data_IF_303228575950
#
_entry.id   IF_303228575950
#
_cell.length_a   1.000
_cell.length_b   1.000
_cell.length_c   1.000
_cell.angle_alpha   90.00
_cell.angle_beta   90.00
_cell.angle_gamma   90.00
#
_symmetry.space_group_name_H-M   'P 1'
#
loop_
_entity.id
_entity.type
_entity.pdbx_description
1 polymer ?
#
# COMPACT_ATOMS: atom_id res chain seq x y z
N UNK A 1 -19.62 -54.75 19.57
CA UNK A 1 -18.68 -55.00 18.93
C UNK A 1 -17.62 -53.86 19.66
N UNK A 2 -16.84 -54.35 20.53
CA UNK A 2 -15.72 -53.58 20.71
C UNK A 2 -14.79 -54.40 20.79
N UNK A 3 -13.29 -53.11 20.13
CA UNK A 3 -11.98 -54.15 20.11
C UNK A 3 -10.62 -52.41 20.82
N UNK A 4 -10.61 -52.51 22.25
CA UNK A 4 -9.56 -51.49 22.41
C UNK A 4 -8.05 -52.09 22.00
N UNK A 5 -7.34 -50.99 21.02
CA UNK A 5 -5.89 -50.78 20.60
C UNK A 5 -5.28 -50.33 21.66
N UNK A 6 -4.07 -51.10 22.23
CA UNK A 6 -3.53 -50.98 22.89
C UNK A 6 -2.31 -50.59 22.67
N UNK A 7 -1.91 -49.59 23.71
CA UNK A 7 0.02 -48.77 24.11
C UNK A 7 0.61 -50.05 23.69
N UNK A 8 2.22 -49.79 23.18
CA UNK A 8 3.45 -50.94 23.28
C UNK A 8 4.48 -49.48 23.36
N UNK A 9 5.55 -49.67 24.36
CA UNK A 9 6.67 -48.74 24.58
C UNK A 9 7.47 -49.03 23.29
N UNK A 10 8.70 -48.59 22.81
CA UNK A 10 9.73 -48.77 22.98
C UNK A 10 10.98 -47.99 23.03
N UNK A 11 12.06 -47.53 24.49
CA UNK A 11 12.94 -46.84 24.71
C UNK A 11 14.34 -47.66 23.75
N UNK A 12 15.03 -47.35 22.98
CA UNK A 12 16.13 -47.11 23.47
C UNK A 12 17.00 -45.87 23.48
N UNK A 13 17.69 -45.85 24.51
CA UNK A 13 19.03 -45.44 25.02
C UNK A 13 19.97 -45.32 24.04
N UNK A 14 21.00 -44.94 23.42
CA UNK A 14 22.31 -45.32 22.92
C UNK A 14 23.36 -43.78 23.54
N UNK A 15 24.10 -44.11 24.53
CA UNK A 15 25.31 -43.39 24.56
C UNK A 15 26.56 -43.64 24.05
N UNK A 16 27.18 -42.63 23.32
CA UNK A 16 28.36 -42.54 22.84
C UNK A 16 28.52 -41.44 23.16
N UNK A 17 30.11 -41.19 23.99
CA UNK A 17 31.08 -40.42 24.56
C UNK A 17 31.93 -39.54 23.54
N UNK A 18 32.01 -38.49 23.25
CA UNK A 18 32.22 -37.72 22.35
C UNK A 18 33.73 -36.41 22.90
N UNK A 19 34.95 -37.34 23.55
CA UNK A 19 35.97 -36.35 23.33
C UNK A 19 36.07 -34.77 23.53
N UNK A 20 36.08 -34.52 25.06
CA UNK A 20 36.09 -33.40 25.36
C UNK A 20 37.48 -32.31 24.81
N UNK A 21 37.52 -31.60 23.48
CA UNK A 21 38.56 -30.77 23.51
C UNK A 21 37.91 -29.23 23.66
N UNK A 22 38.80 -28.77 24.66
CA UNK A 22 38.86 -27.69 25.29
C UNK A 22 39.38 -26.04 24.05
N UNK A 23 38.37 -25.06 23.74
CA UNK A 23 38.46 -24.23 22.93
C UNK A 23 38.55 -22.89 24.13
N UNK A 24 39.25 -22.00 23.93
CA UNK A 24 39.57 -20.97 24.33
C UNK A 24 37.94 -20.24 24.15
N UNK A 25 37.45 -19.76 25.51
CA UNK A 25 36.12 -18.89 25.23
C UNK A 25 36.27 -17.90 24.81
N UNK A 26 36.32 -17.20 23.79
CA UNK A 26 35.74 -15.66 23.09
C UNK A 26 34.61 -15.35 23.59
N UNK A 27 34.42 -14.46 24.09
CA UNK A 27 32.68 -14.01 24.48
C UNK A 27 32.33 -13.31 23.11
N UNK A 28 32.11 -14.43 21.83
CA UNK A 28 30.71 -13.98 20.95
C UNK A 28 29.66 -14.13 21.60
N UNK A 29 29.04 -12.99 21.71
CA UNK A 29 27.65 -12.56 22.31
C UNK A 29 27.34 -13.55 20.72
N UNK A 30 26.30 -14.67 20.85
CA UNK A 30 25.66 -15.19 19.98
C UNK A 30 24.23 -14.34 19.76
N UNK A 31 23.98 -13.34 18.63
CA UNK A 31 23.15 -12.85 18.62
C UNK A 31 21.97 -14.49 18.45
N UNK A 32 21.11 -14.18 19.64
CA UNK A 32 20.17 -15.43 19.46
C UNK A 32 19.52 -15.24 17.58
N UNK A 33 18.95 -16.56 17.47
CA UNK A 33 18.09 -16.20 15.94
C UNK A 33 17.04 -15.08 16.36
N UNK A 34 16.40 -14.34 15.30
CA UNK A 34 15.28 -13.46 15.84
C UNK A 34 14.53 -14.57 15.26
N UNK A 35 14.07 -14.75 16.92
CA UNK A 35 13.11 -15.53 17.43
C UNK A 35 11.72 -15.10 16.37
N UNK A 36 11.28 -16.26 15.83
CA UNK A 36 10.11 -16.07 14.63
C UNK A 36 8.94 -15.57 16.06
N UNK A 37 8.70 -14.58 15.58
CA UNK A 37 8.05 -13.31 16.69
C UNK A 37 6.97 -14.34 17.23
N UNK A 38 6.95 -14.27 18.26
CA UNK A 38 6.21 -14.91 19.35
C UNK A 38 4.80 -14.42 18.90
N UNK A 39 4.19 -15.07 18.70
CA UNK A 39 2.61 -14.74 18.15
C UNK A 39 2.02 -13.83 19.47
N UNK A 40 1.93 -12.83 18.69
CA UNK A 40 1.78 -11.79 19.61
C UNK A 40 0.73 -11.66 20.80
N UNK A 41 1.20 -11.35 22.09
CA UNK A 41 0.51 -11.41 23.52
C UNK A 41 -0.96 -11.46 23.04
N UNK A 42 -2.08 -11.15 23.66
CA UNK A 42 -3.45 -11.04 23.35
C UNK A 42 -3.41 -9.45 24.25
N UNK A 43 -2.52 -9.19 25.00
CA UNK A 43 -2.21 -7.87 25.36
C UNK A 43 -1.97 -7.05 24.23
N UNK A 44 -1.25 -7.62 23.15
CA UNK A 44 -0.45 -6.73 22.01
C UNK A 44 -1.74 -6.55 21.00
N UNK A 45 -2.76 -7.46 20.93
CA UNK A 45 -3.34 -7.06 20.01
C UNK A 45 -4.42 -5.95 20.10
N UNK A 46 -4.96 -5.76 21.29
CA UNK A 46 -5.31 -5.01 21.91
C UNK A 46 -5.04 -3.54 21.66
N UNK A 47 -3.77 -3.14 21.83
CA UNK A 47 -3.06 -2.11 21.49
C UNK A 47 -2.88 -1.56 20.14
N UNK A 48 -2.55 -3.07 19.32
CA UNK A 48 -2.49 -2.92 17.81
C UNK A 48 -4.03 -2.36 17.26
N UNK A 49 -5.13 -2.62 17.91
CA UNK A 49 -6.31 -2.82 17.47
C UNK A 49 -6.73 -1.04 17.66
N UNK A 50 -5.67 -0.08 18.50
CA UNK A 50 -6.07 0.99 19.04
C UNK A 50 -5.15 1.89 18.22
N UNK A 51 -4.10 1.27 17.73
CA UNK A 51 -3.28 2.18 16.77
C UNK A 51 -3.94 1.86 15.62
N UNK A 52 -4.81 1.09 14.95
CA UNK A 52 -5.50 1.17 13.71
C UNK A 52 -6.19 2.52 13.85
N UNK A 53 -6.15 3.40 14.45
CA UNK A 53 -7.28 4.78 14.82
C UNK A 53 -5.84 5.38 15.13
N UNK A 54 -4.61 5.76 15.30
CA UNK A 54 -3.63 6.63 15.76
C UNK A 54 -3.78 7.64 14.57
N UNK A 55 -2.97 9.46 15.01
CA UNK A 55 -2.97 10.33 14.24
C UNK A 55 -1.83 10.07 13.01
N UNK A 56 -0.49 9.15 13.29
CA UNK A 56 0.25 9.10 12.67
C UNK A 56 -0.26 7.92 11.51
N UNK A 57 -0.01 8.06 10.54
CA UNK A 57 0.27 7.45 9.22
C UNK A 57 1.11 5.86 9.18
N UNK A 58 1.86 6.22 9.70
CA UNK A 58 3.24 4.96 9.68
C UNK A 58 2.65 3.98 11.09
N UNK A 59 2.18 4.51 12.38
CA UNK A 59 1.82 3.65 13.53
C UNK A 59 0.63 2.93 12.92
N UNK A 60 -0.65 3.61 12.11
CA UNK A 60 -1.58 2.88 11.37
C UNK A 60 -0.67 1.88 10.87
N UNK A 61 0.17 1.83 9.68
CA UNK A 61 0.40 1.04 8.97
C UNK A 61 1.37 0.02 9.62
N UNK A 62 1.71 0.13 10.80
CA UNK A 62 3.11 -0.92 11.33
C UNK A 62 1.60 -2.09 11.94
N UNK A 63 0.55 -1.41 12.39
CA UNK A 63 -0.55 -1.58 13.17
C UNK A 63 -1.49 -2.73 12.73
N UNK A 64 -1.52 -2.18 11.18
CA UNK A 64 -2.30 -2.95 10.12
C UNK A 64 -1.39 -4.55 9.90
N UNK A 65 -0.17 -4.57 9.96
CA UNK A 65 1.02 -5.74 9.16
C UNK A 65 0.87 -6.16 10.34
N UNK A 66 1.11 -5.55 11.60
CA UNK A 66 0.95 -7.23 12.35
C UNK A 66 0.12 -7.54 12.77
N UNK A 67 -1.26 -7.00 13.25
CA UNK A 67 -2.86 -7.82 12.96
C UNK A 67 -2.44 -8.66 11.60
N UNK A 68 -2.13 -8.33 10.71
CA UNK A 68 -2.52 -8.95 9.10
C UNK A 68 -1.23 -10.35 9.28
N UNK A 69 -0.27 -10.25 10.32
CA UNK A 69 0.62 -11.43 10.70
C UNK A 69 0.46 -11.88 12.03
N UNK A 70 -0.24 -11.80 12.81
CA UNK A 70 -1.04 -12.39 14.06
C UNK A 70 -2.39 -12.88 13.62
N UNK A 71 -2.61 -13.03 12.66
CA UNK A 71 -3.38 -14.64 11.76
C UNK A 71 -4.92 -14.65 12.61
N UNK A 72 -5.36 -15.97 13.12
CA UNK A 72 -6.36 -16.10 13.29
C UNK A 72 -6.44 -15.50 14.34
N UNK A 73 -5.51 -15.64 15.71
CA UNK A 73 -5.48 -14.75 16.70
C UNK A 73 -5.89 -13.63 16.91
N UNK A 74 -6.40 -12.71 15.70
CA UNK A 74 -6.49 -11.02 15.76
C UNK A 74 -7.77 -11.10 15.45
N UNK A 75 -8.55 -12.74 14.51
CA UNK A 75 -9.74 -11.83 13.85
C UNK A 75 -11.14 -11.86 15.24
N UNK A 76 -11.03 -12.23 16.25
CA UNK A 76 -12.08 -11.92 17.41
C UNK A 76 -12.17 -10.50 18.13
N UNK A 77 -10.79 -9.92 17.40
CA UNK A 77 -10.21 -8.75 18.26
C UNK A 77 -10.64 -7.67 16.77
N UNK A 78 -10.09 -7.61 16.14
CA UNK A 78 -10.86 -7.01 14.47
C UNK A 78 -12.01 -7.28 14.34
N UNK A 79 -12.80 -8.21 14.20
CA UNK A 79 -14.34 -8.48 14.19
C UNK A 79 -15.05 -7.21 15.68
N UNK A 80 -14.87 -6.88 16.65
CA UNK A 80 -15.42 -6.07 17.38
C UNK A 80 -14.94 -4.87 17.56
N UNK A 81 -13.40 -4.82 16.44
CA UNK A 81 -13.46 -3.36 15.95
C UNK A 81 -13.87 -2.78 14.48
N UNK A 82 -14.58 -3.59 14.01
CA UNK A 82 -15.42 -3.62 12.87
C UNK A 82 -16.77 -2.48 13.50
N UNK A 83 -17.19 -3.05 14.35
CA UNK A 83 -18.68 -1.98 14.90
C UNK A 83 -17.99 -0.98 16.57
N UNK A 84 -16.73 -0.83 16.04
CA UNK A 84 -16.32 0.68 17.05
C UNK A 84 -16.74 1.82 16.36
N UNK A 85 -16.26 2.97 17.54
CA UNK A 85 -16.43 3.91 17.18
C UNK A 85 -15.95 4.83 15.91
N UNK A 86 -14.44 4.35 15.71
CA UNK A 86 -13.62 4.75 14.85
C UNK A 86 -14.04 4.27 13.31
N UNK A 87 -13.83 5.56 12.99
CA UNK A 87 -14.53 4.34 11.41
C UNK A 87 -13.12 3.93 10.60
N UNK A 88 -12.07 5.14 10.90
CA UNK A 88 -10.81 4.45 10.48
C UNK A 88 -10.50 3.02 10.84
N UNK A 89 -10.11 3.15 11.96
CA UNK A 89 -10.19 1.58 12.80
C UNK A 89 -10.96 0.42 11.93
N UNK A 90 -12.57 0.92 11.98
CA UNK A 90 -13.72 0.20 11.57
C UNK A 90 -13.08 -0.35 10.27
N UNK A 91 -12.86 0.32 9.11
CA UNK A 91 -12.57 0.21 7.55
C UNK A 91 -10.94 -0.60 7.33
N UNK A 92 -9.98 -0.24 8.29
CA UNK A 92 -9.04 -0.83 8.27
C UNK A 92 -9.31 -2.43 9.08
N UNK A 93 -9.72 -2.70 9.83
CA UNK A 93 -10.14 -4.00 10.47
C UNK A 93 -10.93 -4.76 9.37
N UNK A 94 -12.15 -4.23 8.45
CA UNK A 94 -12.60 -5.09 7.25
C UNK A 94 -11.52 -5.65 6.38
N UNK A 95 -10.53 -4.61 5.82
CA UNK A 95 -9.51 -4.44 4.89
C UNK A 95 -8.65 -5.66 5.54
N UNK A 96 -8.08 -6.43 6.48
CA UNK A 96 -7.15 -7.34 6.83
C UNK A 96 -8.17 -8.24 7.45
N UNK A 97 -9.49 -8.26 7.45
CA UNK A 97 -10.39 -9.87 7.58
C UNK A 97 -10.81 -9.87 6.21
N UNK A 98 -10.90 -9.31 5.25
CA UNK A 98 -10.51 -9.55 3.95
C UNK A 98 -9.51 -9.96 3.81
N UNK A 99 -8.08 -9.36 3.77
CA UNK A 99 -7.11 -10.33 3.49
C UNK A 99 -7.01 -12.12 4.30
N UNK A 100 -7.31 -12.15 5.30
CA UNK A 100 -7.21 -13.45 5.85
C UNK A 100 -8.27 -14.17 4.70
N UNK A 101 -9.54 -13.55 4.31
CA UNK A 101 -10.49 -14.61 4.20
C UNK A 101 -10.00 -14.90 2.37
N UNK A 102 -8.84 -14.28 1.89
CA UNK A 102 -8.79 -13.96 0.50
C UNK A 102 -7.50 -14.69 0.30
N UNK A 103 -6.17 -14.60 1.42
CA UNK A 103 -5.09 -14.84 1.16
C UNK A 103 -4.27 -15.62 2.64
N UNK A 104 -5.25 -15.50 3.13
CA UNK A 104 -4.68 -16.05 5.03
C UNK A 104 -3.98 -17.63 5.07
N UNK A 105 -3.22 -17.94 5.74
CA UNK A 105 -3.52 -19.30 6.50
C UNK A 105 -4.80 -20.08 6.55
N UNK A 106 -4.74 -21.12 6.21
CA UNK A 106 -6.58 -21.89 5.81
C UNK A 106 -7.10 -22.02 7.51
N UNK A 107 -6.32 -21.88 8.45
CA UNK A 107 -7.04 -21.40 9.80
C UNK A 107 -7.32 -19.88 10.07
N UNK A 108 -6.76 -19.01 9.50
CA UNK A 108 -7.25 -17.74 9.28
C UNK A 108 -7.81 -17.60 8.77
N UNK A 109 -8.49 -17.88 7.51
CA UNK A 109 -9.29 -17.70 6.25
C UNK A 109 -10.21 -18.80 7.23
N UNK A 110 -10.58 -19.88 7.41
CA UNK A 110 -11.81 -20.09 8.61
C UNK A 110 -12.00 -18.77 8.86
N UNK A 111 -11.12 -18.58 10.08
CA UNK A 111 -11.80 -17.82 11.63
C UNK A 111 -12.12 -16.45 10.45
N UNK A 112 -11.67 -16.11 9.58
CA UNK A 112 -12.18 -14.30 9.11
C UNK A 112 -13.57 -14.62 8.22
N UNK A 113 -13.50 -15.89 7.75
CA UNK A 113 -14.88 -16.34 6.92
C UNK A 113 -15.81 -16.15 7.78
N UNK A 114 -15.45 -17.19 9.15
CA UNK A 114 -16.97 -17.47 10.03
C UNK A 114 -17.00 -15.58 10.83
N UNK A 115 -16.32 -15.04 11.06
CA UNK A 115 -16.64 -13.40 11.66
C UNK A 115 -17.19 -12.50 10.69
N UNK A 116 -16.91 -12.74 9.26
CA UNK A 116 -17.99 -11.79 8.26
C UNK A 116 -19.05 -12.36 8.34
N UNK A 117 -18.94 -13.34 8.31
CA UNK A 117 -20.72 -14.49 8.27
C UNK A 117 -21.54 -13.79 9.39
N UNK A 118 -20.53 -13.66 10.57
CA UNK A 118 -21.39 -13.00 11.82
C UNK A 118 -21.90 -11.57 11.83
N UNK A 119 -20.71 -10.79 10.95
CA UNK A 119 -21.29 -9.67 11.13
C UNK A 119 -22.47 -9.16 9.58
N UNK A 120 -22.25 -9.71 8.72
CA UNK A 120 -23.20 -10.23 7.75
C UNK A 120 -24.50 -10.29 8.38
N UNK A 121 -24.87 -11.41 9.01
CA UNK A 121 -26.23 -11.59 9.72
C UNK A 121 -26.61 -10.46 11.08
N UNK A 122 -25.36 -9.85 11.56
CA UNK A 122 -25.69 -9.01 12.54
C UNK A 122 -26.43 -7.78 11.91
N UNK A 123 -27.29 -7.20 12.39
CA UNK A 123 -28.31 -5.96 12.47
C UNK A 123 -27.34 -4.45 12.79
N UNK A 124 -26.64 -4.46 12.13
CA UNK A 124 -25.09 -3.41 12.17
C UNK A 124 -24.92 -2.25 10.91
N UNK A 125 -26.00 -2.32 9.88
CA UNK A 125 -26.35 -1.72 9.07
C UNK A 125 -25.34 -1.71 7.90
N UNK A 126 -24.45 -0.63 7.71
CA UNK A 126 -23.47 -0.80 7.19
C UNK A 126 -22.26 -1.27 6.92
N UNK A 127 -21.74 -1.88 8.15
CA UNK A 127 -20.85 -3.03 8.73
C UNK A 127 -21.45 -4.23 7.65
N UNK A 128 -22.98 -4.80 8.14
CA UNK A 128 -23.11 -5.87 7.79
C UNK A 128 -23.37 -5.93 6.01
N UNK A 129 -23.41 -5.05 5.65
CA UNK A 129 -23.40 -4.86 4.29
C UNK A 129 -22.12 -5.00 3.21
N UNK A 130 -21.12 -4.51 4.24
CA UNK A 130 -19.46 -4.64 3.81
C UNK A 130 -19.02 -6.17 4.17
N UNK A 131 -19.89 -6.76 5.51
CA UNK A 131 -19.26 -7.71 5.51
C UNK A 131 -20.16 -9.00 4.09
N UNK A 132 -21.24 -8.33 4.03
CA UNK A 132 -21.50 -8.97 2.97
C UNK A 132 -20.99 -8.93 1.68
N UNK A 133 -20.28 -7.80 1.16
CA UNK A 133 -19.84 -7.54 -0.32
C UNK A 133 -18.42 -7.96 -0.32
N UNK A 134 -17.97 -8.55 1.08
CA UNK A 134 -16.45 -9.56 1.17
C UNK A 134 -17.13 -10.79 0.73
N UNK A 135 -18.14 -11.37 1.76
CA UNK A 135 -18.34 -13.01 1.26
C UNK A 135 -18.62 -13.17 -0.19
N UNK A 136 -19.58 -12.32 -0.65
CA UNK A 136 -19.89 -12.06 -1.91
C UNK A 136 -19.97 -10.87 -2.90
N UNK A 137 -19.18 -10.72 -3.18
CA UNK A 137 -18.99 -9.57 -4.38
C UNK A 137 -20.02 -9.05 -4.94
N UNK A 138 -20.59 -8.02 -5.00
CA UNK A 138 -21.47 -8.06 -6.48
C UNK A 138 -21.02 -8.39 -7.50
N UNK A 139 -22.02 -9.54 -8.58
CA UNK A 139 -20.98 -10.09 -9.64
C UNK A 139 -21.39 -8.31 -10.29
N UNK A 140 -19.78 -7.81 -10.77
CA UNK A 140 -19.50 -6.78 -11.56
C UNK A 140 -20.55 -7.00 -12.49
N UNK A 141 -22.17 -6.13 -12.58
CA UNK A 141 -23.11 -6.52 -13.65
C UNK A 141 -22.00 -6.63 -14.89
N UNK A 142 -22.31 -7.27 -15.91
CA UNK A 142 -21.34 -7.71 -16.85
C UNK A 142 -21.73 -6.71 -17.83
N UNK A 143 -20.75 -5.80 -17.64
CA UNK A 143 -21.00 -4.54 -18.71
C UNK A 143 -21.87 -5.17 -20.21
N UNK A 144 -22.56 -5.03 -20.72
CA UNK A 144 -22.98 -5.35 -21.81
C UNK A 144 -22.28 -4.60 -22.77
N UNK A 145 -21.27 -5.81 -23.65
CA UNK A 145 -20.31 -5.37 -23.87
C UNK A 145 -20.58 -4.05 -25.25
N UNK A 146 -20.36 -3.02 -25.00
CA UNK A 146 -20.88 -1.88 -25.30
C UNK A 146 -19.61 -1.67 -26.67
N UNK A 147 -20.23 -2.85 -28.08
CA UNK A 147 -20.44 -2.72 -29.08
C UNK A 147 -20.83 -1.21 -29.45
N UNK A 148 -19.42 -0.32 -29.47
CA UNK A 148 -19.47 1.04 -29.45
C UNK A 148 -20.29 1.12 -31.53
N UNK A 149 -21.57 0.74 -31.36
CA UNK A 149 -22.47 1.08 -32.31
C UNK A 149 -22.39 2.04 -32.40
N UNK A 150 -21.83 2.95 -33.39
CA UNK A 150 -21.66 4.59 -33.88
C UNK A 150 -23.06 5.42 -33.49
N UNK A 151 -22.99 6.27 -32.78
CA UNK A 151 -24.27 7.28 -32.44
C UNK A 151 -23.28 8.70 -33.30
N UNK A 152 -23.26 8.69 -34.82
CA UNK A 152 -23.22 9.96 -35.36
C UNK A 152 -23.81 10.85 -35.15
N UNK A 153 -24.07 12.06 -34.65
CA UNK A 153 -24.33 12.76 -34.69
C UNK A 153 -24.19 13.87 -33.29
N UNK A 154 -23.75 15.15 -33.81
CA UNK A 154 -23.49 15.97 -33.02
C UNK A 154 -24.21 17.15 -31.88
N UNK A 155 -23.61 17.47 -30.66
CA UNK A 155 -24.21 18.15 -29.38
C UNK A 155 -25.13 17.31 -28.69
N UNK A 156 -25.08 17.34 -27.45
CA UNK A 156 -25.90 16.56 -26.82
C UNK A 156 -25.38 15.48 -25.55
N UNK A 157 -24.75 16.02 -24.42
CA UNK A 157 -24.02 15.36 -23.42
C UNK A 157 -24.78 14.50 -22.59
N UNK A 158 -24.50 13.05 -22.72
CA UNK A 158 -25.34 12.37 -21.66
C UNK A 158 -23.94 11.20 -21.12
N UNK A 159 -24.11 12.03 -19.81
CA UNK A 159 -23.14 11.48 -18.54
C UNK A 159 -23.88 9.69 -18.44
N UNK A 160 -23.01 8.94 -18.68
CA UNK A 160 -23.53 7.60 -18.00
C UNK A 160 -22.40 7.72 -17.22
N UNK A 161 -22.78 7.56 -15.72
CA UNK A 161 -22.09 6.96 -14.69
C UNK A 161 -22.06 5.74 -14.08
N UNK A 162 -20.73 5.31 -14.86
CA UNK A 162 -20.06 4.14 -14.70
C UNK A 162 -19.14 4.29 -12.87
N UNK A 163 -18.89 3.74 -11.77
CA UNK A 163 -18.65 4.22 -10.49
C UNK A 163 -16.75 4.13 -10.82
N UNK A 164 -16.19 4.95 -11.53
CA UNK A 164 -14.78 5.33 -11.43
C UNK A 164 -14.12 4.99 -9.76
N UNK A 165 -13.25 4.87 -9.52
CA UNK A 165 -12.69 4.91 -8.03
C UNK A 165 -11.83 5.99 -8.43
N UNK A 166 -12.23 7.40 -8.30
CA UNK A 166 -11.52 8.40 -8.70
C UNK A 166 -10.17 8.81 -7.22
N UNK A 167 -9.29 8.20 -7.72
CA UNK A 167 -7.93 8.41 -6.94
C UNK A 167 -7.23 9.30 -7.64
N UNK A 168 -7.67 11.02 -7.58
CA UNK A 168 -7.28 11.79 -7.50
C UNK A 168 -7.74 12.83 -7.11
N UNK A 169 -6.68 13.54 -6.49
CA UNK A 169 -6.35 14.42 -5.46
C UNK A 169 -6.60 15.85 -6.01
N UNK A 170 -7.34 17.25 -5.37
CA UNK A 170 -7.71 17.79 -5.92
C UNK A 170 -6.62 19.10 -6.56
N UNK A 171 -7.27 18.87 -7.97
CA UNK A 171 -6.21 19.76 -8.83
C UNK A 171 -6.21 19.76 -9.95
N UNK A 172 -6.27 18.45 -10.54
CA UNK A 172 -6.06 18.25 -12.04
C UNK A 172 -7.23 17.47 -12.63
N UNK A 173 -7.77 17.72 -14.01
CA UNK A 173 -8.64 16.82 -14.71
C UNK A 173 -8.31 15.49 -15.30
N UNK A 174 -7.20 14.72 -14.51
CA UNK A 174 -6.50 13.57 -14.94
C UNK A 174 -7.48 12.49 -14.12
N UNK A 175 -8.06 11.81 -15.26
CA UNK A 175 -8.80 10.51 -14.72
C UNK A 175 -8.02 9.20 -14.84
N UNK A 176 -7.71 8.62 -14.04
CA UNK A 176 -6.78 7.33 -13.82
C UNK A 176 -8.24 6.13 -13.40
N UNK A 177 -8.37 5.34 -14.26
CA UNK A 177 -9.04 3.91 -14.25
C UNK A 177 -8.89 2.52 -14.15
N UNK A 178 -7.89 1.87 -13.39
CA UNK A 178 -7.67 0.70 -13.29
C UNK A 178 -8.65 -0.76 -13.00
N UNK A 179 -8.37 -1.65 -14.07
CA UNK A 179 -9.29 -2.81 -13.96
C UNK A 179 -8.62 -4.06 -14.04
N UNK A 180 -8.64 -4.61 -13.12
CA UNK A 180 -7.80 -5.70 -13.14
C UNK A 180 -8.88 -7.27 -13.49
N UNK A 181 -9.09 -7.75 -14.88
CA UNK A 181 -9.55 -8.70 -14.80
C UNK A 181 -9.01 -10.11 -15.31
N UNK A 182 -9.50 -11.58 -14.48
CA UNK A 182 -8.69 -13.18 -14.86
C UNK A 182 -6.80 -12.20 -14.98
N UNK A 183 -6.02 -11.71 -14.36
CA UNK A 183 -4.53 -11.71 -14.43
C UNK A 183 -4.46 -10.53 -16.05
N UNK A 184 -5.48 -9.75 -16.54
CA UNK A 184 -5.82 -8.76 -17.30
C UNK A 184 -6.04 -7.31 -16.80
N UNK A 185 -4.99 -6.84 -16.94
CA UNK A 185 -4.35 -5.27 -16.46
C UNK A 185 -5.13 -4.05 -17.25
N UNK A 186 -6.45 -3.59 -16.93
CA UNK A 186 -6.31 -2.58 -17.97
C UNK A 186 -6.39 -1.09 -17.43
N UNK A 187 -5.43 -0.56 -17.74
CA UNK A 187 -5.54 1.24 -17.03
C UNK A 187 -5.74 2.18 -18.48
N UNK A 188 -6.57 2.80 -17.92
CA UNK A 188 -7.65 4.13 -18.71
C UNK A 188 -7.25 5.12 -18.22
N UNK A 189 -6.39 6.41 -18.99
CA UNK A 189 -6.00 7.68 -18.35
C UNK A 189 -6.94 8.44 -19.07
N UNK A 190 -7.60 9.40 -18.69
CA UNK A 190 -8.25 10.12 -19.43
C UNK A 190 -7.94 11.88 -18.67
N UNK A 191 -6.85 12.15 -20.09
CA UNK A 191 -6.59 13.76 -19.15
C UNK A 191 -7.41 14.63 -20.63
N UNK A 192 -7.53 15.97 -20.19
CA UNK A 192 -8.11 16.82 -21.10
C UNK A 192 -8.66 16.57 -22.69
N UNK A 193 -7.03 16.91 -23.03
CA UNK A 193 -7.11 16.61 -24.63
C UNK A 193 -6.56 14.80 -24.85
N UNK A 194 -5.91 14.35 -24.19
CA UNK A 194 -5.84 13.09 -24.39
C UNK A 194 -6.30 11.29 -23.59
N UNK A 195 -6.39 10.73 -24.29
CA UNK A 195 -6.91 9.42 -23.81
C UNK A 195 -6.27 7.99 -23.92
N UNK A 196 -5.69 7.32 -22.95
CA UNK A 196 -4.63 6.20 -23.42
C UNK A 196 -5.30 5.10 -22.32
N UNK A 197 -5.19 4.16 -23.38
CA UNK A 197 -5.90 2.55 -22.90
C UNK A 197 -4.51 1.92 -22.63
N UNK A 198 -4.10 1.53 -21.78
CA UNK A 198 -3.34 0.43 -21.52
C UNK A 198 -3.86 -1.24 -21.31
N UNK A 199 -3.58 -2.27 -21.82
CA UNK A 199 -3.78 -3.64 -21.69
C UNK A 199 -2.76 -4.09 -21.65
N UNK A 200 -2.49 -5.02 -20.36
CA UNK A 200 -1.47 -5.97 -20.54
C UNK A 200 -2.14 -7.16 -19.76
N UNK A 201 -1.97 -8.29 -21.10
CA UNK A 201 -2.39 -9.14 -20.93
C UNK A 201 -1.18 -10.62 -20.65
N UNK A 202 -1.17 -11.11 -20.19
CA UNK A 202 0.02 -11.85 -19.85
C UNK A 202 0.33 -13.29 -21.01
N UNK A 203 -1.17 -13.36 -21.82
CA UNK A 203 -0.82 -14.39 -23.12
C UNK A 203 -0.68 -13.20 -24.31
N UNK A 204 -1.68 -12.40 -24.49
CA UNK A 204 -1.46 -11.13 -25.52
C UNK A 204 -0.27 -10.19 -25.90
N UNK A 205 0.54 -10.24 -24.97
CA UNK A 205 1.18 -9.04 -24.65
C UNK A 205 0.35 -7.52 -23.95
N UNK A 206 1.10 -6.68 -24.21
CA UNK A 206 1.31 -4.97 -24.35
C UNK A 206 0.50 -4.42 -25.56
N UNK A 207 -0.72 -4.33 -25.33
CA UNK A 207 -1.68 -3.21 -26.44
C UNK A 207 -1.49 -1.88 -25.56
N UNK A 208 -0.88 -0.97 -26.49
CA UNK A 208 -1.65 1.16 -26.10
C UNK A 208 -2.41 1.18 -26.73
N UNK A 209 -3.34 1.96 -26.41
CA UNK A 209 -4.13 2.89 -27.44
C UNK A 209 -4.08 4.54 -26.93
N UNK A 210 -3.72 4.52 -27.90
CA UNK A 210 -3.62 6.66 -27.28
C UNK A 210 -4.33 7.47 -28.44
N UNK A 211 -5.14 8.49 -27.88
CA UNK A 211 -6.13 8.92 -28.47
C UNK A 211 -5.46 10.62 -28.39
N UNK A 212 -4.77 10.96 -29.16
CA UNK A 212 -4.99 12.92 -28.63
C UNK A 212 -5.82 13.37 -29.55
N UNK A 213 -6.40 14.57 -29.15
CA UNK A 213 -7.36 15.54 -30.00
C UNK A 213 -6.48 16.43 -30.12
N UNK A 214 -6.40 17.00 -31.39
CA UNK A 214 -5.56 18.45 -31.63
C UNK A 214 -6.40 18.99 -32.71
N UNK A 215 -6.65 20.41 -32.64
CA UNK A 215 -7.61 21.28 -33.40
C UNK A 215 -9.16 20.36 -33.54
N UNK A 216 -9.75 19.89 -32.51
CA UNK A 216 -10.79 19.46 -32.69
C UNK A 216 -11.09 18.30 -33.83
N UNK A 217 -9.83 17.44 -34.31
CA UNK A 217 -9.52 16.43 -34.49
C UNK A 217 -8.73 15.42 -33.82
N UNK A 218 -9.54 13.98 -33.62
CA UNK A 218 -9.18 13.23 -32.77
C UNK A 218 -8.03 12.21 -33.75
N UNK A 219 -6.83 11.92 -33.55
CA UNK A 219 -6.07 10.78 -33.52
C UNK A 219 -5.94 9.79 -32.97
N UNK A 220 -5.98 8.54 -33.47
CA UNK A 220 -5.87 7.54 -32.55
C UNK A 220 -4.70 6.86 -32.85
N UNK A 221 -3.81 6.16 -32.23
CA UNK A 221 -2.59 5.62 -32.62
C UNK A 221 -2.72 4.04 -31.68
N UNK A 222 -2.33 3.19 -32.15
CA UNK A 222 -2.31 1.92 -31.49
C UNK A 222 -1.17 1.38 -31.64
N UNK A 223 -0.84 0.69 -30.56
CA UNK A 223 0.75 -0.29 -30.28
C UNK A 223 0.84 -1.13 -29.99
N UNK A 224 1.16 -2.26 -30.67
CA UNK A 224 0.82 -3.49 -29.75
C UNK A 224 2.60 -4.32 -29.89
N UNK A 225 3.39 -4.84 -28.53
CA UNK A 225 4.11 -5.52 -28.31
C UNK A 225 3.73 -6.75 -27.63
N UNK A 226 5.01 -7.56 -27.50
CA UNK A 226 4.90 -8.88 -26.62
C UNK A 226 5.25 -8.61 -24.99
N UNK A 227 6.30 -7.17 -25.04
CA UNK A 227 6.59 -6.93 -23.63
C UNK A 227 6.87 -5.40 -23.93
N UNK A 228 7.72 -4.92 -22.58
CA UNK A 228 8.10 -3.75 -22.58
C UNK A 228 9.20 -3.31 -23.47
N UNK A 229 10.44 -4.52 -23.25
CA UNK A 229 11.31 -4.24 -24.09
C UNK A 229 11.09 -4.05 -25.54
N UNK A 230 10.14 -5.12 -26.47
CA UNK A 230 10.02 -5.10 -27.21
C UNK A 230 9.08 -3.49 -27.58
N UNK A 231 8.11 -3.12 -27.09
CA UNK A 231 7.73 -2.24 -27.31
C UNK A 231 8.70 -0.87 -27.30
N UNK A 232 10.01 -0.31 -26.54
CA UNK A 232 10.67 0.41 -26.59
C UNK A 232 11.55 0.40 -27.47
N UNK A 233 11.92 -0.88 -28.45
CA UNK A 233 12.59 -0.77 -29.18
C UNK A 233 11.82 -0.54 -30.48
N UNK A 234 10.74 -0.95 -30.77
CA UNK A 234 9.56 -0.96 -32.15
C UNK A 234 8.98 0.63 -32.04
N UNK A 235 8.47 0.96 -30.81
CA UNK A 235 7.66 2.73 -30.65
C UNK A 235 8.61 2.88 -29.72
N UNK A 236 9.75 3.78 -29.14
CA UNK A 236 10.05 4.68 -27.82
C UNK A 236 9.16 5.72 -27.59
N UNK A 237 8.56 5.99 -28.25
CA UNK A 237 7.57 6.68 -27.93
C UNK A 237 6.28 6.61 -27.06
N UNK A 238 5.46 5.10 -27.42
CA UNK A 238 4.60 4.45 -26.83
C UNK A 238 5.40 3.75 -25.45
N UNK A 239 6.61 3.67 -25.21
CA UNK A 239 7.78 3.16 -23.90
C UNK A 239 7.25 4.11 -22.80
N UNK A 240 7.44 4.88 -23.55
CA UNK A 240 7.32 6.86 -22.63
C UNK A 240 5.99 6.56 -22.00
N UNK A 241 5.07 6.50 -22.50
CA UNK A 241 3.82 6.18 -21.96
C UNK A 241 3.01 5.47 -21.12
N UNK A 242 3.81 3.98 -21.68
CA UNK A 242 3.43 3.00 -20.51
C UNK A 242 4.13 3.54 -19.77
N UNK A 243 5.32 3.73 -19.87
CA UNK A 243 6.18 3.97 -18.35
C UNK A 243 5.59 4.95 -17.06
N UNK A 244 5.11 6.37 -17.87
CA UNK A 244 4.63 7.35 -16.90
C UNK A 244 3.31 7.11 -16.79
N UNK A 245 2.62 5.92 -16.96
CA UNK A 245 0.99 5.54 -16.24
C UNK A 245 1.42 3.88 -15.56
N UNK A 246 2.05 3.29 -16.17
CA UNK A 246 1.99 1.58 -15.42
C UNK A 246 2.46 1.72 -14.42
N UNK A 247 4.23 2.42 -14.65
CA UNK A 247 4.53 2.58 -12.88
C UNK A 247 4.58 3.15 -11.94
N UNK A 248 3.43 4.48 -12.29
CA UNK A 248 2.64 5.24 -11.36
C UNK A 248 1.56 4.34 -10.41
N UNK A 249 0.99 2.57 -11.01
CA UNK A 249 0.34 2.07 -10.49
C UNK A 249 0.95 1.74 -9.30
N UNK A 250 2.25 0.95 -9.68
CA UNK A 250 3.18 0.17 -8.48
C UNK A 250 3.41 0.92 -7.30
N UNK A 251 3.64 2.11 -7.50
CA UNK A 251 3.43 3.05 -6.19
C UNK A 251 2.30 2.85 -5.56
N UNK A 252 0.81 2.92 -5.96
CA UNK A 252 -0.12 2.99 -5.50
C UNK A 252 -0.62 1.30 -4.70
N UNK A 253 -0.03 0.43 -5.15
CA UNK A 253 -0.39 -1.11 -4.76
C UNK A 253 0.53 -1.53 -3.81
N UNK A 254 1.17 -0.75 -3.71
CA UNK A 254 1.62 -0.95 -2.16
C UNK A 254 1.29 0.90 -1.28
N UNK A 255 1.03 0.64 -0.25
CA UNK A 255 0.83 1.90 0.72
C UNK A 255 1.51 2.55 0.74
N UNK A 256 2.01 3.35 -0.45
CA UNK A 256 3.43 4.34 -0.35
C UNK A 256 2.63 5.37 -1.03
N UNK A 257 2.04 6.51 0.03
CA UNK A 257 2.60 7.70 -0.45
C UNK A 257 3.96 7.81 0.00
N UNK A 258 4.73 8.60 -0.37
CA UNK A 258 6.43 8.84 -0.62
C UNK A 258 7.31 8.24 0.15
N UNK A 259 7.67 8.31 -1.28
CA UNK A 259 9.56 8.35 -0.74
C UNK A 259 10.18 8.87 -2.04
N UNK A 260 10.78 10.38 -1.70
CA UNK A 260 11.43 11.09 -2.12
C UNK A 260 10.61 11.37 -3.73
N UNK A 261 10.62 13.14 -3.63
CA UNK A 261 10.07 13.48 -5.02
C UNK A 261 9.74 15.43 -4.34
N UNK A 262 10.51 15.70 -4.26
CA UNK A 262 10.84 17.49 -4.07
C UNK A 262 8.85 17.91 -4.69
N UNK A 263 8.35 18.62 -3.94
CA UNK A 263 7.68 19.76 -4.38
C UNK A 263 7.83 21.15 -3.30
N UNK A 264 8.03 22.08 -4.13
CA UNK A 264 8.13 23.45 -2.90
C UNK A 264 7.07 23.30 -2.43
N UNK A 265 6.99 23.59 -1.03
CA UNK A 265 6.01 24.23 0.03
C UNK A 265 5.25 25.38 -0.51
N UNK A 266 3.93 25.24 -1.35
CA UNK A 266 3.41 26.25 -1.15
C UNK A 266 2.24 26.02 -0.20
N UNK A 267 2.30 26.98 0.68
CA UNK A 267 1.16 27.24 1.88
C UNK A 267 -0.04 27.37 1.44
N UNK A 268 -1.42 26.68 1.90
CA UNK A 268 -2.91 26.88 1.55
C UNK A 268 -2.94 28.36 2.03
N UNK A 269 -2.95 29.44 1.41
CA UNK A 269 -4.12 30.52 1.48
C UNK A 269 -5.10 29.69 1.87
N UNK A 270 -5.92 30.10 2.72
CA UNK A 270 -7.62 30.10 3.68
C UNK A 270 -8.41 30.80 2.41
N UNK A 271 -8.95 30.68 1.59
CA UNK A 271 -10.30 31.43 1.02
C UNK A 271 -11.23 31.34 1.93
N UNK A 272 -11.44 32.17 2.07
CA UNK A 272 -12.59 32.08 3.17
C UNK A 272 -13.55 32.38 2.18
N UNK A 273 -14.70 31.68 2.31
CA UNK A 273 -15.99 31.73 1.39
C UNK A 273 -16.49 33.58 1.61
N UNK A 274 -16.76 34.22 0.85
CA UNK A 274 -17.29 35.73 0.89
C UNK A 274 -18.78 34.95 1.10
N UNK A 275 -19.07 35.15 2.52
CA UNK A 275 -20.91 34.82 2.56
C UNK A 275 -21.35 35.77 1.78
N UNK A 276 -23.11 35.80 0.93
CA UNK A 276 -23.53 36.26 0.57
C UNK A 276 -23.95 37.47 0.97
N UNK A 277 -23.99 38.65 1.16
CA UNK A 277 -24.54 39.65 1.64
C UNK A 277 -26.04 39.73 1.79
N UNK A 278 -26.68 39.33 2.94
CA UNK A 278 -28.33 39.32 3.52
C UNK A 278 -28.47 40.86 3.32
N UNK A 279 -29.53 41.39 2.99
CA UNK A 279 -30.50 42.52 2.69
C UNK A 279 -31.19 42.58 4.07
N UNK A 280 -30.75 43.52 4.74
CA UNK A 280 -31.24 44.12 6.07
C UNK A 280 -31.29 44.12 7.47
N UNK A 281 -29.54 43.98 7.76
CA UNK A 281 -28.99 43.92 8.99
C UNK A 281 -29.04 45.50 9.53
N UNK A 282 -29.92 45.59 10.68
CA UNK A 282 -29.28 47.20 11.07
C UNK A 282 -27.87 47.78 11.90
N UNK A 283 -27.62 48.18 10.94
CA UNK A 283 -25.79 48.95 11.59
C UNK A 283 -25.73 48.62 12.59
N UNK A 284 -24.52 48.35 13.15
CA UNK A 284 -24.10 48.31 14.51
C UNK A 284 -23.38 49.51 14.19
N UNK A 285 -23.00 50.50 15.12
CA UNK A 285 -22.34 51.87 14.72
C UNK A 285 -20.79 51.24 15.73
N UNK A 286 -20.16 51.29 14.67
CA UNK A 286 -19.02 51.02 14.90
C UNK A 286 -18.02 52.38 15.86
N UNK A 287 -18.06 52.29 17.45
CA UNK A 287 -17.57 53.37 18.02
C UNK A 287 -15.87 53.76 17.22
N UNK A 288 -15.79 54.63 16.80
CA UNK A 288 -14.50 55.45 16.64
C UNK A 288 -14.14 56.37 17.95
N UNK A 289 -13.59 55.46 18.68
CA UNK A 289 -12.46 55.86 19.78
C UNK A 289 -11.24 54.86 19.82
N UNK A 290 -10.16 56.29 19.63
CA UNK A 290 -8.31 55.63 20.00
C UNK A 290 -8.39 55.02 20.84
N UNK A 291 -7.90 53.48 20.77
CA UNK A 291 -7.19 52.97 21.49
C UNK A 291 -6.04 53.43 21.47
N UNK A 292 -5.56 53.89 22.59
CA UNK A 292 -3.61 53.83 22.42
C UNK A 292 -3.16 52.92 22.10
N UNK A 293 -2.31 52.39 21.21
CA UNK A 293 -1.27 51.24 21.28
C UNK A 293 -0.09 51.27 21.49
N UNK A 294 -0.31 50.39 22.57
CA UNK A 294 0.66 50.88 23.84
C UNK A 294 2.08 49.86 22.93
N UNK A 295 2.77 50.31 22.65
CA UNK A 295 4.21 49.34 21.91
C UNK A 295 4.48 48.66 22.84
N UNK A 296 3.93 47.54 22.70
CA UNK A 296 4.10 46.12 23.41
C UNK A 296 5.44 46.26 23.02
N UNK A 297 6.31 45.70 23.27
CA UNK A 297 8.02 45.82 23.35
C UNK A 297 8.40 44.09 22.32
N UNK A 298 8.22 43.72 21.29
CA UNK A 298 8.18 43.46 20.39
C UNK A 298 9.35 41.82 21.16
N UNK A 299 8.73 40.31 21.32
CA UNK A 299 9.06 39.97 22.14
C UNK A 299 10.30 39.03 21.05
N UNK A 300 11.63 38.69 21.68
CA UNK A 300 12.58 38.35 20.58
C UNK A 300 11.98 36.72 19.95
N UNK A 301 11.77 37.19 18.71
CA UNK A 301 11.51 36.21 17.88
C UNK A 301 12.69 34.58 17.61
N UNK A 302 11.73 33.69 18.37
CA UNK A 302 13.02 32.41 18.40
C UNK A 302 13.99 31.87 17.56
N UNK A 303 15.23 32.20 17.29
CA UNK A 303 16.28 31.65 16.19
C UNK A 303 15.46 30.09 15.98
N UNK A 304 15.75 29.88 14.99
CA UNK A 304 15.01 28.44 14.68
C UNK A 304 16.25 27.76 15.12
N UNK A 305 16.40 26.35 15.40
CA UNK A 305 17.55 25.46 15.54
C UNK A 305 18.12 25.40 14.29
N UNK A 306 19.06 25.64 14.32
CA UNK A 306 20.05 25.19 13.13
C UNK A 306 19.25 23.77 12.58
N UNK A 307 18.95 24.11 11.31
CA UNK A 307 18.55 22.18 10.86
C UNK A 307 19.76 21.40 10.92
N UNK A 308 19.39 20.22 11.40
CA UNK A 308 20.40 18.92 10.93
C UNK A 308 20.96 19.07 9.61
N UNK A 309 22.35 18.46 9.26
CA UNK A 309 23.12 18.63 8.38
C UNK A 309 22.52 17.84 7.39
N UNK A 310 21.71 17.37 6.16
CA UNK A 310 20.97 16.41 5.59
C UNK A 310 21.83 15.36 5.43
N UNK A 311 23.39 15.78 5.53
CA UNK A 311 24.04 14.79 4.69
C UNK A 311 24.17 13.38 5.88
N UNK A 312 23.86 13.74 7.03
CA UNK A 312 24.24 12.75 8.07
C UNK A 312 22.94 12.23 8.43
N UNK A 313 21.88 12.16 8.35
CA UNK A 313 20.64 11.84 8.14
C UNK A 313 20.62 10.84 7.07
N UNK A 314 21.29 11.44 6.00
CA UNK A 314 20.96 10.61 4.50
C UNK A 314 22.02 9.22 4.73
N UNK A 315 23.36 9.75 5.58
CA UNK A 315 24.12 8.59 5.71
C UNK A 315 23.55 7.57 6.90
N UNK A 316 22.99 8.02 8.12
CA UNK A 316 22.29 6.57 8.81
C UNK A 316 21.10 5.76 8.41
N UNK A 317 20.53 6.89 7.61
CA UNK A 317 19.44 5.61 6.73
C UNK A 317 20.30 4.93 5.49
N UNK A 318 21.41 4.86 4.87
CA UNK A 318 21.99 4.12 4.16
C UNK A 318 22.99 3.18 5.45
N UNK A 319 23.48 3.30 6.08
CA UNK A 319 24.15 2.45 6.87
C UNK A 319 22.50 1.52 7.63
N UNK A 320 21.37 1.99 8.18
CA UNK A 320 19.87 1.43 8.16
C UNK A 320 19.87 0.04 7.23
N UNK A 321 19.61 0.67 5.89
CA UNK A 321 19.50 -0.44 4.81
C UNK A 321 20.63 -1.05 4.46
N UNK A 322 21.96 -1.28 4.68
CA UNK A 322 22.92 -1.78 4.38
C UNK A 322 22.54 -2.84 5.47
N UNK A 323 22.64 -2.78 6.84
CA UNK A 323 21.75 -4.11 7.82
C UNK A 323 20.99 -4.79 7.61
N UNK A 324 19.87 -4.19 7.06
CA UNK A 324 18.94 -4.71 6.30
C UNK A 324 19.19 -5.85 4.88
N UNK A 325 20.08 -5.46 4.46
CA UNK A 325 20.69 -6.06 3.07
C UNK A 325 20.83 -7.68 3.74
N UNK A 326 21.84 -6.99 4.78
CA UNK A 326 22.74 -7.95 5.18
C UNK A 326 21.99 -8.92 6.18
N UNK A 327 20.44 -8.57 6.71
CA UNK A 327 19.12 -9.65 7.59
C UNK A 327 19.02 -10.24 6.77
N UNK A 328 18.66 -9.85 5.71
CA UNK A 328 17.84 -10.65 4.31
C UNK A 328 19.16 -11.47 3.38
N UNK A 329 20.30 -11.14 3.68
CA UNK A 329 21.38 -12.37 2.55
C UNK A 329 21.78 -13.70 4.20
N UNK A 330 21.61 -13.59 5.03
CA UNK A 330 21.38 -14.14 6.44
C UNK A 330 20.14 -15.23 6.57
N UNK A 331 18.71 -15.12 6.41
CA UNK A 331 17.85 -15.44 6.33
C UNK A 331 18.14 -16.35 4.63
N UNK A 332 18.22 -15.95 4.02
CA UNK A 332 18.15 -16.88 2.58
C UNK A 332 19.53 -18.15 2.90
N UNK A 333 20.41 -17.28 3.23
CA UNK A 333 21.28 -18.76 3.51
C UNK A 333 21.17 -19.50 4.39
N UNK A 334 19.98 -19.20 5.61
CA UNK A 334 19.74 -20.56 6.13
C UNK A 334 18.74 -21.22 5.78
N UNK A 335 17.48 -20.73 4.94
CA UNK A 335 16.32 -20.86 5.03
C UNK A 335 16.55 -21.81 3.18
N UNK A 336 17.73 -21.75 2.89
CA UNK A 336 18.43 -22.66 1.29
C UNK A 336 19.71 -23.35 1.92
N UNK A 337 20.22 -23.72 3.14
CA UNK A 337 20.69 -24.40 3.14
C UNK A 337 21.40 -25.96 2.84
N UNK A 338 20.28 -26.48 2.51
CA UNK A 338 20.22 -27.39 2.32
C UNK A 338 19.76 -27.98 0.68
N UNK A 339 19.71 -26.82 -0.28
CA UNK A 339 19.14 -26.73 -1.60
C UNK A 339 20.12 -25.81 -1.90
N UNK A 340 21.51 -26.52 -2.01
CA UNK A 340 22.61 -26.11 -3.49
C UNK A 340 22.81 -25.82 -4.31
N UNK A 341 21.35 -26.71 -5.14
CA UNK A 341 21.04 -26.48 -6.61
C UNK A 341 19.60 -25.63 -6.93
N UNK A 342 19.70 -24.46 -6.03
CA UNK A 342 17.73 -24.14 -5.52
C UNK A 342 18.04 -22.54 -7.43
N UNK A 343 17.68 -22.91 -8.20
CA UNK A 343 17.73 -21.55 -9.36
C UNK A 343 17.23 -20.12 -8.39
N UNK A 344 16.07 -20.35 -7.88
CA UNK A 344 15.86 -18.91 -6.79
C UNK A 344 16.61 -18.62 -6.25
N UNK A 345 17.34 -19.50 -5.47
CA UNK A 345 18.19 -18.99 -4.24
C UNK A 345 19.56 -18.19 -5.29
N UNK A 346 19.90 -18.65 -6.67
CA UNK A 346 20.80 -17.91 -7.59
C UNK A 346 20.54 -16.32 -7.61
N UNK A 347 19.15 -16.55 -8.28
CA UNK A 347 18.28 -15.31 -8.77
C UNK A 347 18.42 -14.36 -7.14
N UNK A 348 17.79 -14.95 -6.06
CA UNK A 348 17.88 -13.93 -4.78
C UNK A 348 19.23 -13.36 -4.38
N UNK A 349 19.83 -14.45 -4.37
CA UNK A 349 21.51 -13.22 -4.25
C UNK A 349 21.62 -12.76 -5.62
N UNK A 350 21.82 -12.62 -6.36
CA UNK A 350 22.13 -11.59 -7.15
C UNK A 350 21.10 -10.67 -7.44
N UNK A 351 20.10 -10.45 -6.66
CA UNK A 351 18.96 -9.65 -6.52
C UNK A 351 20.42 -9.04 -5.04
N UNK A 352 20.71 -9.00 -4.26
CA UNK A 352 20.82 -8.70 -3.41
C UNK A 352 22.33 -8.14 -3.50
N UNK A 353 23.12 -8.91 -4.56
CA UNK A 353 24.27 -8.23 -4.65
C UNK A 353 24.02 -6.62 -5.76
N UNK A 354 23.24 -6.75 -6.54
CA UNK A 354 22.74 -5.39 -7.44
C UNK A 354 22.12 -4.47 -6.42
N UNK A 355 21.75 -4.53 -5.29
CA UNK A 355 20.91 -3.98 -4.16
C UNK A 355 21.84 -3.03 -3.61
N UNK A 356 23.39 -3.71 -3.31
CA UNK A 356 24.51 -3.50 -2.54
C UNK A 356 24.85 -2.64 -3.67
N UNK A 357 25.45 -2.75 -4.30
CA UNK A 357 25.55 -1.64 -5.87
C UNK A 357 25.25 -0.11 -5.86
N UNK A 358 23.77 -0.58 -5.95
CA UNK A 358 23.26 1.06 -5.76
C UNK A 358 23.38 1.65 -4.07
N UNK A 359 23.65 1.10 -3.48
CA UNK A 359 23.71 1.27 -2.27
C UNK A 359 25.12 2.03 -2.05
N UNK A 360 25.83 1.56 -2.30
CA UNK A 360 27.39 1.75 -2.44
C UNK A 360 27.67 2.93 -4.06
N UNK A 361 26.93 2.82 -5.08
CA UNK A 361 26.59 4.48 -5.49
C UNK A 361 26.07 5.43 -4.79
N UNK A 362 24.51 5.43 -3.88
CA UNK A 362 24.25 6.37 -3.23
C UNK A 362 25.29 6.85 -2.32
N UNK A 363 25.88 5.92 -1.65
CA UNK A 363 27.03 6.44 -0.61
C UNK A 363 28.30 7.06 -1.52
N UNK A 364 28.51 6.82 -2.56
CA UNK A 364 29.79 7.91 -3.17
C UNK A 364 29.17 9.00 -3.50
N UNK A 365 27.51 9.61 -3.91
CA UNK A 365 27.30 10.21 -4.12
C UNK A 365 26.58 11.25 -3.05
N UNK A 366 27.27 10.68 -1.93
CA UNK A 366 26.47 11.63 -0.75
C UNK A 366 28.41 11.94 -0.06
N UNK A 367 29.58 11.40 -0.72
CA UNK A 367 30.78 11.95 0.05
C UNK A 367 30.84 12.79 -1.01
#
# INVERSE_FOLDING_TARGET
>A
MSLPFRRLFFGLTLSCGFCCLTLPTGHAQEAAPPAADKPAAATDIAELIKQLDAEEFTARQDASQRLAAAGEQAVPALEKATSGESREASMRAFDILKNHFEKGAPAAKDAAKAALERLAKADLGSASRRASEILTPPQQPATPNANVRGFAGPVGLRIAVARAVAVGGAGGGITTSVKIENGVKTTEVKDKDRQVKIVDDPEKGLQLEVTETKDGKSETKKYEAKNAEELKTKQPEAHKIYEQYAQKDVAIKFGAIGVGGLAPAIAPRRIVPALPAAPGAPGIPIPVGGIPFDLVPAAPVPVPAPVPNPDKAQLESIDALDKSIQAAEASLKEAFKDAADNEQLKQAQARLDEARKQLEKLRQALK
#
